data_IF_596905058170
#
_entry.id   IF_596905058170
#
_cell.length_a   1.000
_cell.length_b   1.000
_cell.length_c   1.000
_cell.angle_alpha   90.00
_cell.angle_beta   90.00
_cell.angle_gamma   90.00
#
_symmetry.space_group_name_H-M   'P 1'
#
loop_
_entity.id
_entity.type
_entity.pdbx_description
1 polymer ?
#
# COMPACT_ATOMS: atom_id res chain seq x y z
N UNK A 1 3.82 -22.86 -4.67
CA UNK A 1 4.39 -22.05 -3.65
C UNK A 1 5.15 -21.13 -4.62
N UNK A 2 4.63 -19.74 -4.70
CA UNK A 2 5.42 -18.97 -5.66
C UNK A 2 6.56 -17.80 -4.90
N UNK A 3 7.34 -17.52 -4.82
CA UNK A 3 8.03 -16.83 -4.14
C UNK A 3 8.00 -15.22 -3.98
N UNK A 4 8.06 -15.15 -2.50
CA UNK A 4 8.59 -13.75 -2.18
C UNK A 4 9.48 -13.79 -2.43
N UNK A 5 9.75 -12.84 -3.71
CA UNK A 5 11.16 -12.38 -3.97
C UNK A 5 10.77 -10.99 -4.17
N UNK A 6 11.36 -10.64 -2.77
CA UNK A 6 12.05 -9.04 -3.18
C UNK A 6 12.88 -8.87 -4.17
N UNK A 7 13.15 -7.61 -4.69
CA UNK A 7 13.91 -7.39 -5.05
C UNK A 7 14.48 -6.21 -5.99
N UNK A 8 14.50 -4.94 -5.62
CA UNK A 8 15.84 -3.76 -6.21
C UNK A 8 15.01 -2.85 -7.30
N UNK A 9 13.86 -2.85 -7.73
CA UNK A 9 13.22 -1.94 -8.79
C UNK A 9 12.04 -1.52 -8.36
N UNK A 10 11.60 -0.71 -7.97
CA UNK A 10 10.47 -0.18 -7.20
C UNK A 10 9.02 -1.50 -6.82
N UNK A 11 7.96 -0.87 -6.87
CA UNK A 11 6.58 -1.90 -6.11
C UNK A 11 6.45 -3.30 -7.65
N UNK A 12 6.33 -4.34 -7.29
CA UNK A 12 5.26 -5.50 -8.28
C UNK A 12 4.29 -4.88 -8.52
N UNK A 13 3.63 -5.19 -9.52
CA UNK A 13 2.17 -4.64 -9.81
C UNK A 13 1.22 -5.18 -8.60
N UNK A 14 1.29 -6.69 -8.29
CA UNK A 14 0.46 -6.97 -7.33
C UNK A 14 0.58 -6.49 -5.93
N UNK A 15 1.95 -5.98 -5.28
CA UNK A 15 2.15 -5.11 -4.30
C UNK A 15 0.94 -3.77 -4.68
N UNK A 16 1.39 -2.85 -6.35
CA UNK A 16 0.71 -1.74 -6.11
C UNK A 16 -1.03 -1.97 -6.23
N UNK A 17 -1.52 -3.12 -6.78
CA UNK A 17 -2.65 -3.01 -6.40
C UNK A 17 -2.93 -3.53 -5.33
N UNK A 18 -2.37 -4.33 -4.32
CA UNK A 18 -3.07 -4.54 -3.11
C UNK A 18 -2.62 -3.12 -2.32
N UNK A 19 -1.95 -2.19 -2.46
CA UNK A 19 -2.41 -0.91 -1.78
C UNK A 19 -3.00 -0.12 -1.80
N UNK A 20 -3.53 0.11 -3.60
CA UNK A 20 -4.15 0.88 -3.92
C UNK A 20 -5.69 0.39 -3.60
N UNK A 21 -5.98 -1.37 -3.27
CA UNK A 21 -7.18 -1.43 -2.62
C UNK A 21 -7.72 -1.65 -1.61
N UNK A 22 -6.21 -1.55 -1.00
CA UNK A 22 -6.30 -1.71 0.60
C UNK A 22 -7.00 -0.16 0.84
N UNK A 23 -6.38 0.97 0.09
CA UNK A 23 -6.48 1.86 0.55
C UNK A 23 -7.73 2.51 0.47
N UNK A 24 -8.42 2.06 -0.68
CA UNK A 24 -9.78 2.43 -1.35
C UNK A 24 -10.70 2.02 -0.59
N UNK A 25 -10.54 0.85 0.51
CA UNK A 25 -11.12 0.39 1.23
C UNK A 25 -11.34 1.15 2.63
N UNK A 26 -10.36 2.06 3.15
CA UNK A 26 -9.84 2.70 4.16
C UNK A 26 -10.82 4.21 3.54
N UNK A 27 -10.23 5.25 2.90
CA UNK A 27 -10.86 6.13 2.78
C UNK A 27 -11.07 6.45 1.32
N UNK A 28 -12.01 5.29 0.45
CA UNK A 28 -12.31 5.38 -0.63
C UNK A 28 -11.73 5.93 -1.81
N UNK A 29 -12.81 5.85 -2.92
CA UNK A 29 -11.95 6.17 -4.27
C UNK A 29 -11.06 7.43 -4.41
N UNK A 30 -10.76 8.04 -3.98
CA UNK A 30 -9.51 9.07 -3.97
C UNK A 30 -8.21 8.01 -3.38
N UNK A 31 -8.58 7.33 -3.13
CA UNK A 31 -6.84 6.42 -2.73
C UNK A 31 -6.20 6.28 -4.41
N UNK A 32 -6.66 6.08 -5.64
CA UNK A 32 -6.02 6.45 -6.35
C UNK A 32 -5.12 7.13 -6.62
N UNK A 33 -5.84 8.16 -6.07
CA UNK A 33 -4.58 9.35 -6.53
C UNK A 33 -3.41 9.81 -5.76
N UNK A 34 -3.74 9.05 -4.44
CA UNK A 34 -2.55 9.30 -3.11
C UNK A 34 -1.78 7.82 -3.37
N UNK A 35 -2.61 6.88 -4.30
CA UNK A 35 -1.72 5.63 -4.69
C UNK A 35 -0.83 6.24 -5.58
N UNK A 36 -0.72 6.36 -6.68
CA UNK A 36 -0.05 7.42 -7.65
C UNK A 36 1.41 7.94 -7.43
N UNK A 37 0.79 8.93 -6.83
CA UNK A 37 2.07 9.64 -5.99
C UNK A 37 3.44 8.79 -5.43
N UNK A 38 2.64 7.81 -4.34
CA UNK A 38 3.78 7.17 -3.77
C UNK A 38 4.12 6.01 -3.96
N UNK A 39 3.80 5.16 -4.93
CA UNK A 39 3.73 3.81 -5.62
C UNK A 39 4.86 4.23 -7.07
N UNK A 40 5.03 5.58 -7.35
CA UNK A 40 6.06 5.27 -8.10
C UNK A 40 7.62 5.94 -7.37
N UNK A 41 7.56 6.11 -6.59
CA UNK A 41 8.56 6.81 -5.54
C UNK A 41 10.37 6.12 -5.55
N UNK A 42 9.92 4.75 -6.13
CA UNK A 42 11.22 3.73 -6.14
C UNK A 42 11.39 3.06 -4.99
N UNK A 43 10.59 3.64 -3.87
CA UNK A 43 10.94 3.47 -2.29
C UNK A 43 10.47 2.22 -2.12
N UNK A 44 10.57 1.59 -1.00
CA UNK A 44 10.17 0.02 -0.40
C UNK A 44 8.95 -0.13 -0.01
N UNK A 45 8.35 -1.07 -0.13
CA UNK A 45 7.02 -1.33 0.10
C UNK A 45 6.67 -0.66 1.67
N UNK A 46 7.74 -1.32 2.34
CA UNK A 46 7.41 -0.85 4.22
C UNK A 46 7.09 0.75 4.34
N UNK A 47 8.24 1.40 3.48
CA UNK A 47 7.94 2.94 3.45
C UNK A 47 6.83 3.59 2.83
N UNK A 48 6.54 2.78 1.49
CA UNK A 48 5.18 3.26 1.21
C UNK A 48 3.75 2.98 1.87
N UNK A 49 3.98 2.14 2.79
CA UNK A 49 2.64 1.72 3.36
C UNK A 49 2.37 2.88 4.63
N UNK A 50 4.30 2.66 5.31
CA UNK A 50 3.85 4.15 6.33
C UNK A 50 3.63 5.35 5.80
N UNK A 51 3.90 6.23 4.51
CA UNK A 51 3.49 7.10 3.83
C UNK A 51 2.30 7.14 3.53
N UNK A 52 1.22 6.15 3.31
CA UNK A 52 0.07 5.85 2.70
C UNK A 52 -0.73 5.50 4.33
N UNK A 53 -0.49 5.82 4.75
CA UNK A 53 -0.56 5.29 6.03
C UNK A 53 -0.78 6.30 7.39
N UNK A 54 0.12 7.09 7.06
CA UNK A 54 0.10 8.77 7.58
C UNK A 54 -0.88 9.73 6.49
N UNK A 55 -1.23 9.66 5.79
CA UNK A 55 -2.18 9.94 4.86
C UNK A 55 -3.75 9.96 5.42
N UNK A 56 -3.76 9.00 5.92
CA UNK A 56 -5.24 8.48 6.54
C UNK A 56 -5.53 9.23 7.70
N UNK A 57 -6.91 10.16 7.90
CA UNK A 57 -6.80 11.05 8.65
C UNK A 57 -7.25 10.34 10.25
N UNK A 58 -7.98 8.96 9.63
CA UNK A 58 -8.60 7.83 10.90
C UNK A 58 -7.27 6.85 11.45
N UNK A 59 -6.68 7.66 12.50
CA UNK A 59 -5.74 6.30 13.41
C UNK A 59 -6.55 4.71 12.82
N UNK A 60 -7.85 4.65 13.12
CA UNK A 60 -8.17 3.29 13.27
C UNK A 60 -8.53 3.14 11.92
N UNK A 61 -8.38 3.86 10.92
CA UNK A 61 -8.77 3.16 8.88
C UNK A 61 -7.04 3.11 8.84
N UNK A 62 -5.96 3.84 9.45
CA UNK A 62 -5.05 3.55 9.23
C UNK A 62 -3.99 2.73 9.37
N UNK A 63 -4.43 2.18 10.88
CA UNK A 63 -4.70 0.61 11.36
C UNK A 63 -4.97 -0.27 10.57
N UNK A 64 -6.43 -0.11 10.05
CA UNK A 64 -7.24 -1.32 8.76
C UNK A 64 -6.41 -1.22 8.01
N UNK A 65 -6.38 -0.03 7.31
CA UNK A 65 -4.79 -0.71 5.96
C UNK A 65 -3.76 -1.01 6.17
N UNK A 66 -3.21 -1.28 7.13
CA UNK A 66 -1.65 -2.00 7.35
C UNK A 66 -2.21 -3.48 7.40
N UNK A 67 -3.22 -3.61 8.06
CA UNK A 67 -3.71 -4.89 8.31
C UNK A 67 -4.28 -5.31 7.21
N UNK A 68 -4.70 -4.97 6.56
CA UNK A 68 -5.13 -5.54 4.90
C UNK A 68 -4.00 -5.54 4.12
N UNK A 69 -3.13 -4.65 4.04
CA UNK A 69 -1.75 -4.69 3.13
C UNK A 69 -1.22 -6.31 4.06
N UNK A 70 -0.78 -6.35 5.07
CA UNK A 70 -0.02 -7.85 5.75
C UNK A 70 -1.05 -8.42 5.13
N UNK A 71 -2.32 -8.69 5.13
CA UNK A 71 -3.05 -9.80 4.56
C UNK A 71 -3.24 -10.54 3.22
N UNK A 72 -3.00 -9.50 2.38
CA UNK A 72 -2.97 -9.61 0.56
C UNK A 72 -1.48 -10.31 0.49
N UNK A 73 -0.52 -9.89 1.38
CA UNK A 73 1.09 -9.78 1.13
C UNK A 73 1.68 -10.72 1.88
N UNK A 74 1.56 -11.08 2.83
CA UNK A 74 1.85 -12.08 3.79
C UNK A 74 1.72 -13.65 2.66
#
# INVERSE_FOLDING_TARGET
GAPAAAQADGLSREQKDALESSLAECIGPMAAIICEDHLNSGEKLEAIVDALAAEIPSPGQARKFRELVAAKLG
#
